data_IF_457929875151
#
_entry.id   IF_457929875151
#
_cell.length_a   1.000
_cell.length_b   1.000
_cell.length_c   1.000
_cell.angle_alpha   90.00
_cell.angle_beta   90.00
_cell.angle_gamma   90.00
#
_symmetry.space_group_name_H-M   'P 1'
#
loop_
_entity.id
_entity.type
_entity.pdbx_description
1 polymer ?
#
# COMPACT_ATOMS: atom_id res chain seq x y z
N UNK A 1 13.49 -2.32 -18.09
CA UNK A 1 13.39 -1.61 -17.31
C UNK A 1 11.76 -1.48 -17.02
N UNK A 2 11.34 -2.11 -18.22
CA UNK A 2 9.21 -2.10 -18.50
C UNK A 2 8.85 -3.29 -17.47
N UNK A 3 9.86 -4.35 -17.87
CA UNK A 3 9.53 -5.77 -16.71
C UNK A 3 9.86 -5.64 -15.25
N UNK A 4 10.52 -4.26 -15.19
CA UNK A 4 11.17 -4.10 -13.39
C UNK A 4 10.08 -3.33 -12.42
N UNK A 5 9.28 -2.99 -13.48
CA UNK A 5 8.13 -1.37 -13.27
C UNK A 5 7.13 -1.94 -13.01
N UNK A 6 6.77 -3.40 -13.61
CA UNK A 6 5.37 -4.09 -13.50
C UNK A 6 5.06 -4.28 -12.14
N UNK A 7 5.61 -5.34 -11.56
CA UNK A 7 5.11 -5.40 -10.21
C UNK A 7 4.44 -4.51 -9.23
N UNK A 8 5.18 -2.97 -9.03
CA UNK A 8 5.37 -1.96 -8.40
C UNK A 8 3.98 -1.32 -8.80
N UNK A 9 3.70 -1.20 -10.04
CA UNK A 9 2.87 -0.07 -10.92
C UNK A 9 1.38 -1.27 -10.60
N UNK A 10 1.06 -2.60 -10.44
CA UNK A 10 0.12 -3.77 -10.43
C UNK A 10 -0.46 -3.92 -8.69
N UNK A 11 0.44 -4.01 -8.34
CA UNK A 11 0.36 -4.15 -6.99
C UNK A 11 0.27 -2.60 -6.33
N UNK A 12 0.74 -1.66 -6.49
CA UNK A 12 0.75 -0.16 -5.79
C UNK A 12 -0.83 0.35 -6.58
N UNK A 13 -1.69 -0.19 -7.56
CA UNK A 13 -2.42 0.28 -8.25
C UNK A 13 -3.85 -0.53 -7.10
N UNK A 14 -3.54 -1.65 -7.28
CA UNK A 14 -4.69 -2.28 -6.36
C UNK A 14 -4.47 -2.06 -4.52
N UNK A 15 -3.27 -1.47 -4.44
CA UNK A 15 -2.82 -1.23 -2.90
C UNK A 15 -3.84 0.05 -2.65
N UNK A 16 -4.01 1.03 -3.54
CA UNK A 16 -4.29 2.33 -2.95
C UNK A 16 -5.45 2.26 -3.45
N UNK A 17 -6.11 1.36 -3.98
CA UNK A 17 -7.74 1.28 -3.93
C UNK A 17 -8.39 0.48 -2.98
N UNK A 18 -7.51 -0.32 -2.31
CA UNK A 18 -8.04 -0.85 -0.70
C UNK A 18 -7.37 0.04 0.07
N UNK A 19 -6.62 1.09 0.24
CA UNK A 19 -6.46 1.66 1.07
C UNK A 19 -7.04 3.03 1.40
N UNK A 20 -7.36 3.55 0.25
CA UNK A 20 -8.87 4.50 0.23
C UNK A 20 -9.83 3.84 0.74
N UNK A 21 -10.42 3.03 1.00
CA UNK A 21 -11.74 1.67 0.87
C UNK A 21 -11.08 2.25 2.43
N UNK A 22 -9.99 1.62 2.83
CA UNK A 22 -9.83 1.39 4.52
C UNK A 22 -9.60 2.46 4.78
N UNK A 23 -9.21 3.67 4.69
CA UNK A 23 -9.30 5.10 5.19
C UNK A 23 -10.96 5.87 5.10
N UNK A 24 -11.27 5.31 4.22
CA UNK A 24 -13.10 5.77 4.43
C UNK A 24 -13.92 5.43 5.55
N UNK A 25 -13.68 3.99 5.49
CA UNK A 25 -14.27 3.34 6.82
C UNK A 25 -13.81 3.62 8.08
N UNK A 26 -12.17 4.15 8.54
CA UNK A 26 -11.68 4.56 9.47
C UNK A 26 -11.90 5.64 9.74
N UNK A 27 -12.39 6.87 8.98
CA UNK A 27 -12.18 8.28 9.39
C UNK A 27 -14.31 8.17 10.06
N UNK A 28 -15.10 7.41 9.13
CA UNK A 28 -16.50 6.55 9.69
C UNK A 28 -16.41 6.37 11.05
N UNK A 29 -15.13 5.74 11.43
CA UNK A 29 -15.25 4.66 12.63
C UNK A 29 -14.67 5.70 13.81
N UNK A 30 -13.87 6.34 13.58
CA UNK A 30 -13.13 7.32 14.23
C UNK A 30 -14.31 8.52 14.60
N UNK A 31 -14.93 8.82 13.58
CA UNK A 31 -16.11 10.05 13.91
C UNK A 31 -16.71 9.72 14.96
N UNK A 32 -17.42 8.03 15.13
CA UNK A 32 -18.08 7.74 16.18
C UNK A 32 -17.46 7.22 17.27
N UNK A 33 -15.88 7.01 17.16
CA UNK A 33 -15.25 6.71 18.52
C UNK A 33 -13.94 7.05 18.01
N UNK A 34 -14.02 8.30 18.50
CA UNK A 34 -12.37 8.98 18.54
C UNK A 34 -11.06 8.20 19.04
N UNK A 35 -10.91 7.44 20.37
CA UNK A 35 -10.48 6.58 20.67
C UNK A 35 -9.79 5.37 19.28
N UNK A 36 -10.76 5.27 18.73
CA UNK A 36 -10.58 4.08 17.92
C UNK A 36 -9.51 4.62 16.92
N UNK A 37 -8.82 5.67 16.60
CA UNK A 37 -8.36 6.46 15.61
C UNK A 37 -6.97 5.67 15.40
N UNK A 38 -6.03 5.31 16.11
CA UNK A 38 -4.77 4.51 16.50
C UNK A 38 -4.82 3.52 15.37
N UNK A 39 -5.90 2.45 15.71
CA UNK A 39 -6.65 1.36 15.23
C UNK A 39 -7.22 1.67 13.70
N UNK A 40 -7.80 2.25 13.64
CA UNK A 40 -7.91 2.92 11.98
C UNK A 40 -6.64 3.14 11.07
N UNK A 41 -5.87 3.94 11.54
CA UNK A 41 -4.84 4.30 10.81
C UNK A 41 -3.92 3.19 10.43
N UNK A 42 -3.72 2.36 11.95
CA UNK A 42 -3.15 1.24 11.63
C UNK A 42 -3.92 0.09 10.39
N UNK A 43 -4.76 -0.39 10.57
CA UNK A 43 -5.45 -0.61 9.44
C UNK A 43 -5.04 0.29 7.95
N UNK A 44 -5.00 0.80 7.91
CA UNK A 44 -5.04 1.68 6.54
C UNK A 44 -3.28 1.36 6.40
N UNK A 45 -2.61 1.36 7.22
CA UNK A 45 -0.98 0.86 7.17
C UNK A 45 -0.44 -0.32 6.35
N UNK A 46 -1.47 -1.46 6.81
CA UNK A 46 -1.58 -2.72 6.45
C UNK A 46 -1.40 -2.89 5.52
N UNK A 47 -2.75 -2.24 4.48
CA UNK A 47 -3.01 -2.03 2.95
C UNK A 47 -1.77 -1.68 2.48
N UNK A 48 -1.01 -0.70 3.03
CA UNK A 48 0.11 -0.03 2.51
C UNK A 48 1.98 -1.05 2.52
N UNK A 49 1.57 -1.72 3.08
CA UNK A 49 2.59 -2.65 3.42
C UNK A 49 2.22 -3.89 1.77
N UNK A 50 1.99 -4.25 1.50
CA UNK A 50 1.68 -4.75 0.31
C UNK A 50 2.43 -3.91 -1.15
N UNK A 51 2.58 -2.33 -0.85
CA UNK A 51 2.60 -2.13 -2.50
C UNK A 51 4.14 -1.86 -2.01
N UNK A 52 4.65 -1.18 -0.57
CA UNK A 52 6.28 -1.73 -0.35
C UNK A 52 6.93 -2.71 -0.60
N UNK A 53 6.32 -3.93 -0.62
CA UNK A 53 6.57 -5.21 -0.84
C UNK A 53 7.04 -5.27 -1.87
N UNK A 54 5.80 -4.60 -3.03
CA UNK A 54 6.21 -4.55 -4.36
C UNK A 54 7.15 -3.97 -5.52
N UNK A 55 7.31 -2.88 -4.97
CA UNK A 55 8.65 -1.74 -4.70
C UNK A 55 9.51 -2.49 -4.30
N UNK A 56 10.43 -3.26 -3.28
CA UNK A 56 11.14 -3.83 -2.90
C UNK A 56 11.26 -4.90 -3.97
N UNK A 57 10.59 -5.58 -4.64
CA UNK A 57 10.92 -6.51 -5.62
C UNK A 57 10.95 -5.86 -6.82
N UNK A 58 10.40 -4.43 -7.37
CA UNK A 58 10.48 -3.91 -8.53
C UNK A 58 12.15 -3.32 -8.41
N UNK A 59 12.41 -2.56 -7.38
CA UNK A 59 13.67 -2.70 -6.87
C UNK A 59 15.14 -3.19 -7.14
N UNK A 60 14.87 -4.58 -6.48
CA UNK A 60 15.86 -5.31 -6.70
C UNK A 60 15.85 -5.40 -8.40
N UNK A 61 14.64 -6.24 -9.35
CA UNK A 61 14.59 -6.39 -10.30
C UNK A 61 15.23 -5.16 -11.13
N UNK A 62 15.03 -4.03 -10.94
CA UNK A 62 15.77 -3.17 -11.62
C UNK A 62 17.27 -3.02 -10.83
N UNK A 63 17.54 -3.07 -9.91
CA UNK A 63 19.36 -3.11 -9.62
C UNK A 63 20.24 -4.74 -9.97
N UNK A 64 19.12 -5.65 -9.91
CA UNK A 64 20.01 -7.03 -10.69
C UNK A 64 20.27 -7.25 -11.83
N UNK A 65 19.30 -6.43 -12.81
CA UNK A 65 19.66 -6.06 -14.06
C UNK A 65 20.83 -5.53 -14.21
N UNK A 66 22.50 -5.58 -14.19
CA UNK A 66 23.15 -5.18 -15.00
C UNK A 66 23.45 -6.24 -15.63
N UNK A 67 24.22 -5.58 -16.69
CA UNK A 67 24.72 -6.36 -17.93
C UNK A 67 25.78 -5.74 -18.20
#
# INVERSE_FOLDING_TARGET
LLAAALPIALVGYFSAIAQGKCAAGSMLMVGRRPEMQGKGMMMTAMVETYAVLALLISFLCVNAIVL
#
